data_IF_457561997103
#
_entry.id   IF_457561997103
#
_cell.length_a   1.000
_cell.length_b   1.000
_cell.length_c   1.000
_cell.angle_alpha   90.00
_cell.angle_beta   90.00
_cell.angle_gamma   90.00
#
_symmetry.space_group_name_H-M   'P 1'
#
loop_
_entity.id
_entity.type
_entity.pdbx_description
1 polymer ?
#
# COMPACT_ATOMS: atom_id res chain seq x y z
N UNK A 1 51.98 1.41 -68.94
CA UNK A 1 52.86 0.25 -69.16
C UNK A 1 53.21 -0.61 -67.71
N UNK A 2 54.33 -1.79 -68.04
CA UNK A 2 53.74 -2.93 -67.25
C UNK A 2 54.31 -2.72 -65.72
N UNK A 3 53.74 -3.63 -64.93
CA UNK A 3 54.13 -3.85 -63.18
C UNK A 3 55.72 -4.55 -63.12
N UNK A 4 56.24 -4.41 -62.50
CA UNK A 4 56.22 -6.23 -61.34
C UNK A 4 55.72 -5.87 -59.98
N UNK A 5 55.09 -6.45 -59.47
CA UNK A 5 55.25 -6.84 -58.05
C UNK A 5 56.28 -7.77 -57.82
N UNK A 6 56.80 -7.68 -56.31
CA UNK A 6 57.87 -7.93 -55.59
C UNK A 6 57.65 -8.96 -54.67
N UNK A 7 57.51 -10.16 -54.19
CA UNK A 7 57.57 -11.22 -52.96
C UNK A 7 58.15 -10.78 -52.07
N UNK A 8 57.38 -11.14 -50.93
CA UNK A 8 58.58 -11.45 -49.71
C UNK A 8 57.82 -12.88 -48.97
N UNK A 9 58.10 -14.08 -49.27
CA UNK A 9 57.82 -15.34 -48.36
C UNK A 9 58.45 -14.77 -47.18
N UNK A 10 58.13 -15.31 -45.63
CA UNK A 10 58.98 -15.94 -45.35
C UNK A 10 57.81 -16.85 -44.26
N UNK A 11 57.68 -18.51 -44.59
CA UNK A 11 57.33 -19.47 -44.42
C UNK A 11 57.98 -19.71 -43.46
N UNK A 12 57.41 -20.28 -42.00
CA UNK A 12 58.04 -21.46 -41.24
C UNK A 12 56.82 -21.62 -39.84
N UNK A 13 55.92 -22.42 -39.83
CA UNK A 13 55.85 -23.51 -38.78
C UNK A 13 55.65 -22.98 -37.54
N UNK A 14 54.43 -23.27 -36.97
CA UNK A 14 53.95 -24.76 -36.59
C UNK A 14 52.51 -24.87 -36.19
N UNK A 15 52.01 -25.67 -36.09
CA UNK A 15 51.19 -26.60 -34.76
C UNK A 15 49.98 -25.48 -34.13
N UNK A 16 48.79 -25.44 -34.33
CA UNK A 16 48.01 -26.47 -33.88
C UNK A 16 47.37 -26.74 -32.35
N UNK A 17 45.95 -27.17 -32.61
CA UNK A 17 44.82 -27.41 -31.58
C UNK A 17 44.14 -26.34 -31.31
N UNK A 18 42.80 -26.51 -31.50
CA UNK A 18 40.89 -26.88 -30.88
C UNK A 18 41.38 -25.38 -29.57
N UNK A 19 39.88 -24.97 -29.70
CA UNK A 19 38.65 -25.01 -29.42
C UNK A 19 37.91 -24.00 -29.34
N UNK A 20 36.39 -24.20 -29.39
CA UNK A 20 35.33 -23.34 -30.01
C UNK A 20 35.14 -22.51 -29.51
N UNK A 21 34.49 -21.61 -29.78
CA UNK A 21 33.59 -20.44 -29.42
C UNK A 21 32.60 -20.02 -30.20
N UNK A 22 31.43 -20.96 -30.27
CA UNK A 22 29.81 -21.02 -31.15
C UNK A 22 29.14 -20.34 -30.23
N UNK A 23 28.67 -18.87 -30.21
CA UNK A 23 27.71 -18.53 -29.72
C UNK A 23 27.34 -16.98 -29.69
N UNK A 24 27.18 -16.72 -30.89
CA UNK A 24 26.89 -15.03 -30.82
C UNK A 24 25.62 -15.06 -31.64
N UNK A 25 24.51 -15.17 -30.52
CA UNK A 25 23.49 -14.65 -31.06
C UNK A 25 22.92 -14.30 -29.67
N UNK A 26 21.94 -13.31 -29.51
CA UNK A 26 21.35 -13.28 -28.05
C UNK A 26 21.77 -12.20 -26.68
N UNK A 27 22.49 -11.45 -27.10
CA UNK A 27 22.64 -10.62 -25.95
C UNK A 27 21.30 -9.27 -25.60
N UNK A 28 20.61 -10.16 -25.06
CA UNK A 28 19.54 -8.76 -24.66
C UNK A 28 19.88 -7.73 -24.34
N UNK A 29 19.43 -6.19 -25.29
CA UNK A 29 19.33 -4.39 -24.65
C UNK A 29 18.30 -5.03 -23.42
N UNK A 30 18.69 -3.68 -22.41
CA UNK A 30 18.17 -3.77 -21.04
C UNK A 30 18.78 -4.16 -20.19
N UNK A 31 20.02 -3.65 -19.92
CA UNK A 31 20.36 -3.16 -18.36
C UNK A 31 19.92 -2.12 -18.13
N UNK A 32 18.06 -2.46 -17.40
CA UNK A 32 17.55 -1.08 -16.56
C UNK A 32 18.64 -1.02 -15.36
N UNK A 33 18.58 0.28 -15.52
CA UNK A 33 19.49 0.70 -14.02
C UNK A 33 18.56 1.29 -13.18
N UNK A 34 17.52 -0.06 -12.82
CA UNK A 34 17.06 0.21 -11.76
C UNK A 34 17.61 -0.38 -10.20
N UNK A 35 17.81 0.82 -9.80
CA UNK A 35 18.09 1.18 -8.38
C UNK A 35 18.35 -0.03 -7.22
N UNK A 36 19.21 -0.31 -7.46
CA UNK A 36 19.86 -1.04 -5.64
C UNK A 36 19.67 -0.74 -4.60
N UNK A 37 18.57 -1.50 -3.96
CA UNK A 37 18.26 -1.28 -2.19
C UNK A 37 17.67 -0.65 -1.63
N UNK A 38 16.47 -0.49 -1.76
CA UNK A 38 15.08 -0.17 -1.06
C UNK A 38 14.65 -1.36 -0.60
N UNK A 39 14.25 -2.86 -0.18
CA UNK A 39 13.22 -3.34 -0.52
C UNK A 39 11.67 -3.05 0.03
N UNK A 40 10.93 -2.26 -0.61
CA UNK A 40 9.30 -1.91 -0.13
C UNK A 40 8.63 -3.28 0.46
N UNK A 41 8.24 -3.28 1.66
CA UNK A 41 7.81 -4.58 2.06
C UNK A 41 6.54 -3.87 3.05
N UNK A 42 5.16 -3.98 2.69
CA UNK A 42 4.31 -4.24 3.11
C UNK A 42 3.89 -5.82 3.92
N UNK A 43 3.50 -5.80 5.19
CA UNK A 43 2.60 -6.85 5.82
C UNK A 43 1.67 -6.02 6.69
N UNK A 44 0.88 -6.62 6.70
CA UNK A 44 -0.81 -6.02 7.37
C UNK A 44 -1.28 -7.75 7.86
N UNK A 45 -1.13 -7.73 9.20
CA UNK A 45 -1.86 -8.94 9.81
C UNK A 45 -3.12 -8.88 10.72
N UNK A 46 -3.90 -9.80 10.86
CA UNK A 46 -4.84 -10.13 11.62
C UNK A 46 -4.35 -9.83 13.39
N UNK A 47 -4.73 -9.85 14.39
CA UNK A 47 -4.76 -9.72 15.64
C UNK A 47 -5.38 -10.95 16.10
N UNK A 48 -6.39 -11.56 15.38
CA UNK A 48 -7.54 -12.09 15.62
C UNK A 48 -7.36 -13.38 15.01
N UNK A 49 -7.54 -13.14 14.08
CA UNK A 49 -6.99 -14.83 12.60
C UNK A 49 -5.82 -15.08 12.30
N UNK A 50 -5.01 -14.37 12.62
CA UNK A 50 -3.56 -14.98 11.93
C UNK A 50 -3.38 -14.61 10.55
N UNK A 51 -4.86 -14.14 9.70
CA UNK A 51 -4.52 -13.73 8.54
C UNK A 51 -3.69 -12.63 8.47
N UNK A 52 -3.16 -12.63 6.91
CA UNK A 52 -2.71 -11.15 6.50
C UNK A 52 -1.93 -11.43 5.11
N UNK A 53 -1.97 -10.09 4.39
CA UNK A 53 -1.59 -9.71 3.56
C UNK A 53 -0.13 -8.65 3.13
N UNK A 54 0.11 -9.35 2.26
CA UNK A 54 1.98 -8.34 1.47
C UNK A 54 1.45 -8.32 0.20
N UNK A 55 1.15 -6.98 -0.01
CA UNK A 55 0.61 -6.35 -1.60
C UNK A 55 2.13 -6.06 -2.11
N UNK A 56 2.17 -6.49 -3.52
CA UNK A 56 3.29 -5.70 -4.13
C UNK A 56 3.02 -4.62 -4.85
N UNK A 57 3.40 -3.27 -4.23
CA UNK A 57 3.24 -1.95 -4.21
C UNK A 57 3.93 -1.86 -5.93
N UNK A 58 3.24 -1.51 -6.93
CA UNK A 58 3.36 -0.90 -8.29
C UNK A 58 3.82 0.44 -8.04
N UNK A 59 3.26 1.49 -7.84
CA UNK A 59 3.43 2.94 -8.26
C UNK A 59 3.56 2.94 -6.07
N UNK A 60 4.47 3.79 -5.88
CA UNK A 60 4.91 4.45 -4.86
C UNK A 60 5.21 6.01 -5.20
N UNK A 61 4.45 7.17 -4.88
CA UNK A 61 4.67 8.72 -5.34
C UNK A 61 4.18 9.21 -3.57
N UNK A 62 5.42 10.63 -3.54
CA UNK A 62 4.61 11.82 -2.48
C UNK A 62 4.64 12.53 -2.62
N UNK A 63 3.81 13.36 -2.49
CA UNK A 63 3.70 15.16 -2.73
C UNK A 63 4.53 15.65 -0.88
N UNK A 64 5.04 16.40 -1.63
CA UNK A 64 6.05 17.23 -0.54
C UNK A 64 4.80 18.55 0.17
N UNK A 65 4.45 18.92 1.27
CA UNK A 65 3.71 20.35 1.50
C UNK A 65 4.78 21.10 2.42
N UNK A 66 6.08 20.01 3.50
CA UNK A 66 6.71 21.25 4.22
C UNK A 66 7.72 20.03 4.74
N UNK A 67 8.42 20.65 5.72
CA UNK A 67 9.60 19.86 6.04
C UNK A 67 9.34 18.33 7.17
N UNK A 68 7.75 18.78 7.58
CA UNK A 68 7.61 18.13 8.62
C UNK A 68 6.33 17.39 8.06
N UNK A 69 5.98 17.57 6.90
CA UNK A 69 4.69 17.21 6.41
C UNK A 69 5.04 16.48 5.23
N UNK A 70 3.82 15.25 5.11
CA UNK A 70 3.92 15.03 3.20
C UNK A 70 3.39 13.69 3.34
N UNK A 71 2.33 13.52 2.13
CA UNK A 71 1.63 12.65 1.89
C UNK A 71 2.29 11.49 0.64
N UNK A 72 2.34 10.01 1.43
CA UNK A 72 2.60 9.03 0.73
C UNK A 72 1.57 8.23 0.14
N UNK A 73 1.49 7.92 -1.31
CA UNK A 73 0.40 6.64 -1.96
C UNK A 73 1.53 5.75 -2.16
N UNK A 74 1.35 4.40 -1.89
CA UNK A 74 1.64 2.93 -2.65
C UNK A 74 0.23 2.34 -3.00
N UNK A 75 0.44 2.22 -4.33
CA UNK A 75 -0.70 1.05 -5.01
C UNK A 75 -0.10 0.36 -5.70
N UNK A 76 -1.08 -0.65 -6.15
CA UNK A 76 -0.74 -2.11 -6.45
C UNK A 76 -1.16 -2.15 -7.63
N UNK A 77 -2.24 -1.44 -8.06
CA UNK A 77 -2.46 -1.67 -9.82
C UNK A 77 -2.54 0.00 -10.46
N UNK A 78 -2.32 -0.47 -12.06
CA UNK A 78 -2.06 0.60 -12.90
C UNK A 78 -2.65 1.53 -13.03
N UNK A 79 -2.00 2.54 -12.30
CA UNK A 79 -2.34 4.22 -12.17
C UNK A 79 -2.98 5.29 -13.43
N UNK A 80 -2.63 4.49 -14.53
CA UNK A 80 -2.63 5.77 -15.79
C UNK A 80 -3.80 6.21 -16.08
N UNK A 81 -5.33 5.49 -15.62
CA UNK A 81 -6.53 5.90 -15.87
C UNK A 81 -7.62 6.44 -14.80
N UNK A 82 -6.89 6.70 -13.77
CA UNK A 82 -7.71 6.73 -12.54
C UNK A 82 -8.83 8.26 -12.77
N UNK A 83 -8.54 9.03 -13.31
CA UNK A 83 -9.10 10.46 -13.76
C UNK A 83 -10.74 10.21 -13.31
N UNK A 84 -11.72 8.90 -13.77
CA UNK A 84 -13.04 8.58 -14.07
C UNK A 84 -13.42 7.51 -13.23
N UNK A 85 -14.26 7.92 -11.97
CA UNK A 85 -15.09 7.28 -11.41
C UNK A 85 -15.22 5.77 -11.85
N UNK A 86 -14.97 5.38 -13.09
CA UNK A 86 -15.66 4.19 -13.57
C UNK A 86 -14.52 3.61 -13.99
N UNK A 87 -13.46 4.00 -13.64
CA UNK A 87 -11.70 3.31 -13.64
C UNK A 87 -11.33 2.90 -12.87
N UNK A 88 -12.56 2.54 -11.50
CA UNK A 88 -11.93 2.00 -10.41
C UNK A 88 -11.81 0.22 -10.50
N UNK A 89 -10.42 0.04 -10.15
CA UNK A 89 -10.38 -1.42 -10.39
C UNK A 89 -11.21 -1.80 -9.38
N UNK A 90 -11.35 -3.17 -9.90
CA UNK A 90 -12.22 -4.56 -9.45
C UNK A 90 -11.88 -5.13 -8.15
N UNK A 91 -10.39 -4.85 -8.08
CA UNK A 91 -9.15 -5.42 -6.97
C UNK A 91 -8.15 -4.69 -6.81
N UNK A 92 -8.05 -4.49 -6.10
CA UNK A 92 -6.49 -3.79 -5.85
C UNK A 92 -6.30 -2.95 -4.08
N UNK A 93 -5.42 -2.55 -3.99
CA UNK A 93 -4.85 -1.80 -2.48
C UNK A 93 -4.49 -0.35 -2.87
N UNK A 94 -4.36 0.34 -2.17
CA UNK A 94 -4.12 1.49 -1.77
C UNK A 94 -3.50 2.08 -0.25
N UNK A 95 -2.38 2.17 -0.16
CA UNK A 95 -2.06 2.32 1.11
C UNK A 95 -1.93 4.26 1.16
N UNK A 96 -2.46 4.99 2.14
CA UNK A 96 -2.29 6.49 1.81
C UNK A 96 -1.36 6.68 3.84
N UNK A 97 -0.12 6.74 3.54
CA UNK A 97 0.30 7.45 4.85
C UNK A 97 0.40 9.09 4.61
N UNK A 98 -0.09 9.66 5.96
CA UNK A 98 0.06 11.20 5.82
C UNK A 98 1.18 11.36 6.89
N UNK A 99 2.01 11.78 6.64
CA UNK A 99 3.22 12.30 7.98
C UNK A 99 2.95 13.43 8.00
N UNK A 100 3.12 13.49 9.63
CA UNK A 100 3.08 15.03 9.61
C UNK A 100 3.93 15.99 10.65
N UNK A 101 4.53 15.16 11.70
CA UNK A 101 5.92 15.52 12.34
C UNK A 101 7.19 14.24 12.25
N UNK A 102 8.14 15.23 11.73
CA UNK A 102 9.61 15.03 11.57
C UNK A 102 9.87 14.94 13.19
N UNK A 103 10.61 13.91 13.85
CA UNK A 103 10.70 13.27 14.95
C UNK A 103 12.60 14.27 14.70
N UNK A 104 12.78 14.91 15.83
CA UNK A 104 14.15 15.35 15.83
C UNK A 104 15.26 14.33 17.11
N UNK A 105 15.66 13.85 16.64
CA UNK A 105 16.57 12.92 17.61
C UNK A 105 17.35 13.52 18.85
N UNK A 106 17.31 13.22 19.69
CA UNK A 106 17.61 13.80 21.24
C UNK A 106 16.72 15.55 21.49
N UNK A 107 15.78 15.52 21.03
CA UNK A 107 15.38 16.43 21.36
C UNK A 107 13.06 16.04 21.51
N UNK A 108 12.93 15.06 20.57
CA UNK A 108 11.81 14.80 20.86
C UNK A 108 11.76 13.33 21.87
N UNK A 109 11.08 13.55 22.82
CA UNK A 109 10.89 12.05 23.61
C UNK A 109 10.28 10.45 22.79
N UNK A 110 11.10 9.80 22.57
CA UNK A 110 10.50 9.00 21.73
C UNK A 110 9.84 8.05 22.70
N UNK A 111 8.41 8.42 23.05
CA UNK A 111 7.33 7.65 23.54
C UNK A 111 7.02 6.74 22.91
N UNK A 112 7.18 5.34 23.29
CA UNK A 112 6.78 4.21 22.05
C UNK A 112 5.14 4.17 21.61
N UNK A 113 4.89 5.30 22.11
CA UNK A 113 3.08 6.14 21.66
C UNK A 113 3.30 7.04 20.63
N UNK A 114 4.21 7.36 20.44
CA UNK A 114 4.64 8.62 19.78
C UNK A 114 4.28 8.60 18.29
N UNK A 115 2.96 9.35 17.96
CA UNK A 115 2.56 8.92 16.28
C UNK A 115 2.91 10.59 15.68
N UNK A 116 3.61 9.90 14.24
CA UNK A 116 4.21 10.79 13.48
C UNK A 116 3.56 10.94 11.98
N UNK A 117 2.60 9.71 12.13
CA UNK A 117 2.35 9.30 10.54
C UNK A 117 0.72 8.99 10.74
N UNK A 118 0.01 9.24 10.24
CA UNK A 118 -1.80 7.81 10.02
C UNK A 118 -1.26 7.24 8.75
N UNK A 119 -2.44 6.12 8.82
CA UNK A 119 -2.06 5.75 7.49
C UNK A 119 -3.68 4.91 7.33
N UNK A 120 -3.98 5.20 6.34
CA UNK A 120 -5.39 4.60 5.54
C UNK A 120 -4.57 3.73 4.54
N UNK A 121 -4.95 1.47 4.63
CA UNK A 121 -4.79 0.72 3.66
C UNK A 121 -6.75 1.19 3.27
N UNK A 122 -6.92 1.09 2.22
CA UNK A 122 -8.10 0.60 1.46
C UNK A 122 -7.89 -0.57 0.52
N UNK A 123 -8.90 -1.34 1.07
CA UNK A 123 -9.16 -3.15 -0.14
C UNK A 123 -9.82 -2.44 -0.91
N UNK A 124 -9.76 -3.02 -2.15
CA UNK A 124 -10.98 -3.12 -3.06
C UNK A 124 -10.83 -4.80 -2.98
N UNK A 125 -11.96 -4.86 -3.15
CA UNK A 125 -12.05 -6.46 -3.60
C UNK A 125 -13.51 -6.75 -4.33
N UNK A 126 -13.49 -7.43 -5.37
CA UNK A 126 -15.05 -7.56 -6.50
C UNK A 126 -15.68 -6.72 -6.29
N UNK A 127 -15.27 -5.21 -6.34
CA UNK A 127 -15.69 -3.77 -6.56
C UNK A 127 -16.17 -3.71 -4.76
N UNK A 128 -16.08 -4.05 -3.87
CA UNK A 128 -16.64 -4.06 -2.29
C UNK A 128 -15.45 -3.54 -1.97
N UNK A 129 -15.24 -1.98 -1.13
CA UNK A 129 -14.54 -1.36 -0.10
C UNK A 129 -14.11 -1.53 0.61
N UNK A 130 -13.52 -1.78 1.71
CA UNK A 130 -12.62 -1.40 2.91
C UNK A 130 -12.22 -0.53 3.30
N UNK A 131 -12.18 -0.09 4.25
CA UNK A 131 -11.34 1.21 4.91
C UNK A 131 -10.57 0.90 6.32
N UNK A 132 -9.31 0.20 6.21
CA UNK A 132 -8.63 0.22 7.47
C UNK A 132 -7.94 1.88 7.74
N UNK A 133 -8.01 2.29 9.03
CA UNK A 133 -7.13 3.25 9.49
C UNK A 133 -6.43 2.80 10.77
N UNK A 134 -5.54 3.60 10.80
CA UNK A 134 -4.75 3.84 12.02
C UNK A 134 -3.85 4.76 12.37
N UNK A 135 -2.67 4.57 13.09
CA UNK A 135 -1.14 5.32 13.07
C UNK A 135 -0.49 4.68 13.49
N UNK A 136 1.22 5.62 13.84
CA UNK A 136 1.90 5.14 14.20
C UNK A 136 2.97 5.66 13.74
N UNK A 137 4.55 5.50 14.41
CA UNK A 137 5.49 6.31 14.46
C UNK A 137 6.38 5.90 12.84
N UNK A 138 6.36 6.63 12.09
CA UNK A 138 7.40 6.43 11.13
C UNK A 138 8.31 7.04 11.18
N UNK A 139 9.40 6.42 11.12
CA UNK A 139 10.97 6.58 11.20
C UNK A 139 11.66 7.24 9.38
N UNK A 140 11.80 8.44 8.96
CA UNK A 140 11.77 8.56 7.60
C UNK A 140 13.07 8.63 7.36
N UNK A 141 13.22 8.14 6.19
CA UNK A 141 14.49 7.96 5.37
C UNK A 141 14.85 8.81 4.42
N UNK A 142 15.86 9.85 4.42
CA UNK A 142 15.84 11.19 3.67
C UNK A 142 14.83 12.56 3.79
N UNK A 143 14.61 13.27 3.03
CA UNK A 143 14.60 14.70 3.60
C UNK A 143 13.16 14.77 2.77
N UNK A 144 11.84 15.37 2.87
CA UNK A 144 10.95 15.64 2.32
C UNK A 144 11.00 16.89 1.39
N UNK A 145 11.02 16.87 -0.36
CA UNK A 145 11.42 17.67 -0.79
C UNK A 145 12.32 17.16 -1.62
N UNK A 146 13.04 16.53 -1.00
CA UNK A 146 13.91 15.35 -2.30
C UNK A 146 13.32 14.82 -3.44
N UNK A 147 14.94 14.38 -4.49
CA UNK A 147 13.73 13.55 -5.44
C UNK A 147 13.11 12.04 -5.18
N UNK A 148 13.65 11.55 -3.64
CA UNK A 148 12.64 10.29 -3.14
C UNK A 148 12.64 10.67 -1.56
N UNK A 149 11.63 10.34 -0.97
CA UNK A 149 11.08 9.94 -0.07
C UNK A 149 11.12 8.77 0.76
N UNK A 150 11.27 8.48 1.66
CA UNK A 150 10.97 6.87 2.26
C UNK A 150 10.92 6.76 3.53
N UNK A 151 10.92 5.63 4.38
CA UNK A 151 10.94 5.61 5.88
C UNK A 151 9.77 3.65 6.52
N UNK A 152 9.82 4.03 7.56
CA UNK A 152 9.34 2.53 8.09
C UNK A 152 8.43 3.17 8.90
N UNK A 153 7.47 2.38 9.15
CA UNK A 153 6.33 2.17 10.43
C UNK A 153 6.40 0.78 10.93
N UNK A 154 6.66 0.88 12.32
CA UNK A 154 6.53 -0.53 12.56
C UNK A 154 5.26 -1.05 13.45
N UNK A 155 4.71 -1.87 13.48
CA UNK A 155 3.23 -2.36 14.01
C UNK A 155 2.16 -1.40 14.33
N UNK A 156 2.08 -0.57 13.57
CA UNK A 156 0.85 0.56 13.26
C UNK A 156 -0.23 -0.40 14.04
N UNK A 157 -1.30 -0.29 14.65
CA UNK A 157 -2.53 -0.43 15.06
C UNK A 157 -3.77 -0.36 13.98
N UNK A 158 -4.48 -0.97 13.43
CA UNK A 158 -4.91 -0.64 12.31
C UNK A 158 -6.50 -1.25 12.74
N UNK A 159 -7.91 -0.84 12.43
CA UNK A 159 -9.18 -1.26 12.52
C UNK A 159 -9.86 -0.56 11.26
N UNK A 160 -10.79 -1.39 10.72
CA UNK A 160 -11.88 -1.66 9.71
C UNK A 160 -12.49 -0.07 10.30
N UNK A 161 -12.86 1.00 9.66
CA UNK A 161 -13.34 2.22 10.05
C UNK A 161 -14.51 2.27 9.19
N UNK A 162 -14.66 1.85 8.16
CA UNK A 162 -15.84 2.17 6.82
C UNK A 162 -15.20 0.73 6.00
N UNK A 163 -16.69 0.58 5.38
CA UNK A 163 -16.97 -0.17 4.24
C UNK A 163 -18.15 -0.46 3.92
N UNK A 164 -18.08 -0.14 2.28
CA UNK A 164 -19.06 -0.88 2.00
C UNK A 164 -19.90 -2.29 2.53
N UNK A 165 -21.21 -2.31 1.89
CA UNK A 165 -22.18 -3.43 2.73
C UNK A 165 -21.86 -4.73 2.17
N UNK A 166 -21.45 -4.96 1.51
CA UNK A 166 -21.05 -6.50 1.20
C UNK A 166 -19.10 -6.81 1.35
N UNK A 167 -18.55 -6.09 1.63
CA UNK A 167 -17.77 -6.35 1.92
C UNK A 167 -17.18 -7.20 2.83
N UNK A 168 -16.21 -7.79 2.69
CA UNK A 168 -15.94 -9.07 3.66
C UNK A 168 -14.60 -8.42 4.48
N UNK A 169 -14.83 -8.41 5.59
CA UNK A 169 -13.26 -8.32 6.28
C UNK A 169 -12.51 -9.33 6.60
N UNK A 170 -11.60 -9.82 5.97
CA UNK A 170 -10.76 -11.56 6.50
C UNK A 170 -9.60 -10.20 7.74
N UNK A 171 -9.50 -9.13 7.93
CA UNK A 171 -8.65 -8.68 8.34
C UNK A 171 -9.05 -8.33 10.09
N UNK A 172 -10.11 -7.84 10.69
CA UNK A 172 -10.77 -8.31 11.55
C UNK A 172 -9.46 -6.27 12.27
N UNK A 173 -9.39 -6.42 13.75
CA UNK A 173 -7.76 -5.66 14.09
C UNK A 173 -6.81 -6.11 13.58
N UNK A 174 -6.16 -5.04 13.17
CA UNK A 174 -4.71 -6.02 12.59
C UNK A 174 -3.45 -4.64 12.96
N UNK A 175 -2.36 -5.02 12.42
CA UNK A 175 -1.20 -4.59 12.66
C UNK A 175 -0.82 -4.45 11.29
N UNK A 176 0.19 -3.06 11.08
CA UNK A 176 0.70 -2.92 9.66
C UNK A 176 2.60 -2.78 9.94
N UNK A 177 2.73 -3.53 9.51
CA UNK A 177 4.26 -2.63 8.81
C UNK A 177 4.88 -2.40 7.53
N UNK A 178 5.31 -1.20 6.89
CA UNK A 178 5.36 -0.44 5.83
C UNK A 178 6.85 -0.37 5.75
N UNK A 179 7.41 -0.23 4.71
CA UNK A 179 8.92 0.02 4.64
C UNK A 179 8.72 0.24 3.23
N UNK A 180 9.02 1.66 2.65
CA UNK A 180 9.06 2.12 1.31
C UNK A 180 9.87 3.24 0.95
N UNK A 181 10.45 3.47 -0.29
CA UNK A 181 10.69 4.76 -1.18
C UNK A 181 9.43 4.94 -1.80
N UNK A 182 9.57 6.19 -1.99
CA UNK A 182 8.59 6.87 -3.05
C UNK A 182 8.79 8.03 -3.65
N UNK A 183 8.61 7.96 -5.29
CA UNK A 183 9.64 9.03 -6.29
C UNK A 183 8.43 10.73 -5.70
N UNK A 184 9.25 11.87 -5.98
CA UNK A 184 8.80 13.20 -5.67
C UNK A 184 7.60 13.28 -6.85
N UNK A 185 6.39 13.38 -7.14
CA UNK A 185 5.66 13.23 -7.86
C UNK A 185 4.16 14.21 -7.58
N UNK A 186 3.98 15.30 -7.65
CA UNK A 186 2.65 16.18 -6.91
C UNK A 186 1.39 15.86 -7.39
N UNK A 187 1.14 15.90 -8.75
CA UNK A 187 0.76 15.81 -9.77
C UNK A 187 -0.29 14.65 -9.50
N UNK A 188 0.80 13.16 -9.48
CA UNK A 188 0.02 11.77 -9.18
C UNK A 188 -0.13 11.74 -8.29
N UNK A 189 0.55 12.52 -7.65
CA UNK A 189 0.06 11.65 -5.49
C UNK A 189 -1.36 12.56 -5.12
N UNK A 190 -1.58 13.88 -5.93
CA UNK A 190 -2.71 14.91 -5.84
C UNK A 190 -3.68 13.56 -5.96
N UNK A 191 -3.89 13.36 -7.22
CA UNK A 191 -4.84 12.68 -7.77
C UNK A 191 -5.26 11.55 -7.26
N UNK A 192 -4.26 10.69 -6.65
CA UNK A 192 -4.21 9.56 -6.01
C UNK A 192 -4.67 9.58 -4.82
N UNK A 193 -4.31 10.92 -4.19
CA UNK A 193 -5.18 11.26 -2.58
C UNK A 193 -6.60 11.62 -2.85
N UNK A 194 -7.35 12.52 -4.08
CA UNK A 194 -8.56 12.05 -4.25
C UNK A 194 -9.34 11.35 -4.56
N UNK A 195 -8.34 9.92 -5.29
CA UNK A 195 -9.21 8.76 -5.45
C UNK A 195 -9.55 8.29 -4.01
N UNK A 196 -8.43 8.35 -2.88
CA UNK A 196 -8.54 8.15 -1.60
C UNK A 196 -9.80 8.05 -0.81
N UNK A 197 -9.93 9.98 -1.06
CA UNK A 197 -10.62 10.46 -0.42
C UNK A 197 -12.14 10.05 -1.07
N UNK A 198 -12.24 10.02 -2.44
CA UNK A 198 -13.43 9.48 -3.18
C UNK A 198 -13.76 7.92 -3.00
N UNK A 199 -12.76 7.03 -2.33
CA UNK A 199 -12.96 5.96 -2.11
C UNK A 199 -13.96 5.49 -0.74
N UNK A 200 -12.98 6.31 0.04
CA UNK A 200 -13.03 6.36 1.67
C UNK A 200 -14.53 7.19 1.68
N UNK A 201 -15.50 8.19 0.76
CA UNK A 201 -16.63 9.07 0.81
C UNK A 201 -17.53 7.66 0.35
N UNK A 202 -17.43 6.74 -0.27
CA UNK A 202 -18.20 5.84 -1.07
C UNK A 202 -18.37 4.93 0.58
N UNK A 203 -17.89 4.60 0.86
CA UNK A 203 -17.51 3.16 2.12
C UNK A 203 -18.29 4.34 3.06
N UNK A 204 -19.42 3.00 4.02
CA UNK A 204 -20.22 3.96 4.67
C UNK A 204 -18.88 3.85 5.70
N UNK A 205 -19.54 4.33 7.10
CA UNK A 205 -19.26 4.24 8.53
C UNK A 205 -19.35 2.86 8.83
N UNK A 206 -18.64 1.88 9.74
CA UNK A 206 -19.16 0.61 10.07
C UNK A 206 -20.20 0.63 11.47
N UNK A 207 -19.64 1.94 12.31
CA UNK A 207 -20.73 1.99 13.22
C UNK A 207 -22.54 2.62 12.96
N UNK A 208 -22.81 2.82 11.60
CA UNK A 208 -24.09 2.79 11.01
C UNK A 208 -24.35 2.12 10.49
N UNK A 209 -24.15 0.42 10.32
CA UNK A 209 -24.79 -0.61 9.61
C UNK A 209 -25.15 -1.79 11.14
N UNK A 210 -24.70 -1.29 12.42
CA UNK A 210 -25.20 -1.80 13.74
C UNK A 210 -26.99 -1.50 13.42
N UNK A 211 -27.36 -2.61 12.63
CA UNK A 211 -29.11 -3.04 12.44
C UNK A 211 -29.76 -2.40 14.32
N UNK A 212 -30.05 -1.62 14.28
CA UNK A 212 -31.02 -1.66 15.92
C UNK A 212 -31.33 -2.85 16.40
N UNK A 213 -31.34 -3.54 17.47
CA UNK A 213 -31.55 -4.83 17.98
C UNK A 213 -32.58 -4.45 18.11
N UNK A 214 -33.93 -5.01 17.70
CA UNK A 214 -35.25 -4.94 17.74
C UNK A 214 -35.18 -5.07 19.96
N UNK A 215 -35.89 -3.70 20.03
CA UNK A 215 -36.10 -3.24 21.12
C UNK A 215 -36.78 -4.52 21.88
N UNK A 216 -36.67 -5.19 23.25
CA UNK A 216 -37.43 -5.87 23.46
C UNK A 216 -38.50 -6.04 23.82
N UNK A 217 -39.98 -6.24 23.04
CA UNK A 217 -40.88 -5.33 23.07
C UNK A 217 -41.19 -5.68 24.96
N UNK A 218 -41.38 -4.77 25.52
CA UNK A 218 -41.38 -5.33 27.34
C UNK A 218 -43.17 -5.90 27.01
N UNK A 219 -43.15 -7.10 27.79
CA UNK A 219 -44.43 -8.05 27.44
C UNK A 219 -45.38 -6.79 27.86
N UNK A 220 -46.64 -6.71 27.51
CA UNK A 220 -47.58 -6.28 27.96
C UNK A 220 -48.47 -7.17 28.69
N UNK A 221 -48.52 -6.28 30.48
CA UNK A 221 -49.19 -7.54 31.23
C UNK A 221 -50.47 -8.09 31.14
N UNK A 222 -50.26 -9.35 31.12
CA UNK A 222 -51.14 -10.13 31.09
C UNK A 222 -52.69 -9.99 31.84
N UNK A 223 -53.59 -9.16 31.66
CA UNK A 223 -54.83 -9.14 32.67
C UNK A 223 -55.17 -10.38 33.45
N UNK A 224 -54.85 -9.91 34.33
CA UNK A 224 -55.50 -11.13 35.46
C UNK A 224 -57.15 -11.12 35.39
N UNK A 225 -57.55 -12.60 35.06
CA UNK A 225 -59.12 -12.34 34.62
C UNK A 225 -59.43 -12.32 36.17
N UNK A 226 -60.37 -11.67 36.91
CA UNK A 226 -60.70 -11.74 38.32
C UNK A 226 -61.46 -12.91 38.38
N UNK A 227 -60.93 -13.82 39.56
CA UNK A 227 -61.63 -15.16 40.00
C UNK A 227 -62.71 -14.59 40.58
N UNK A 228 -63.77 -15.21 40.33
CA UNK A 228 -65.25 -15.02 40.90
C UNK A 228 -65.09 -15.54 42.35
N UNK A 229 -65.87 -14.65 43.29
CA UNK A 229 -66.14 -14.68 44.83
C UNK A 229 -67.95 -15.05 44.72
N UNK A 230 -68.41 -16.00 45.27
CA UNK A 230 -69.75 -16.23 44.86
C UNK A 230 -69.69 -16.40 47.08
N UNK A 231 -70.46 -15.52 47.00
CA UNK A 231 -71.28 -15.99 48.76
C UNK A 231 -72.67 -15.30 48.92
N UNK A 232 -73.34 -15.40 49.09
CA UNK A 232 -75.00 -15.30 49.68
C UNK A 232 -76.20 -16.43 48.78
#
# INVERSE_FOLDING_TARGET
MKLPFKPRNRVFRSVAVLAGLACLSGGCSSISTTFTGTRNTIEIRSVESGAGVRPVMKHMVYQFHDKNSADIILADFDVEDLTEFSNVPTDGQIMHVHFFVRPRPGRTPIAQTACSATVRHIVISRGEIGVYTGAGFMMPKGIPGDSSFGGSIGQAPMRLARATEFFFDPLGPCVASISFSAGLDDERTRSLVALVDRLAYVAEAVDSLVIPMPVPQEAEPETEEGVSEGEG
#
